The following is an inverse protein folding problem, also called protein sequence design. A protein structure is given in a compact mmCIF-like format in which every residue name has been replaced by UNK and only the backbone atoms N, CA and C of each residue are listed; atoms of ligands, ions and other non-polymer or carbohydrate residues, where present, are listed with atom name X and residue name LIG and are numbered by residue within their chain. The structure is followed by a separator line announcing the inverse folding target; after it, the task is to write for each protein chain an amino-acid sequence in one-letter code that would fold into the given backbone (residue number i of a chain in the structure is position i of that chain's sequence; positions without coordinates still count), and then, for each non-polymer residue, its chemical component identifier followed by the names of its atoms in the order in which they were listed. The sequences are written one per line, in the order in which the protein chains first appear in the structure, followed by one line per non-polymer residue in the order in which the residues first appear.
data_IF_619735043469
#
_entry.id   IF_619735043469
#
_cell.length_a   1.000
_cell.length_b   1.000
_cell.length_c   1.000
_cell.angle_alpha   90.00
_cell.angle_beta   90.00
_cell.angle_gamma   90.00
#
_symmetry.space_group_name_H-M   'P 1'
#
loop_
_entity.id
_entity.type
_entity.pdbx_description
1 polymer ?
#
# COMPACT_ATOMS: atom_id res chain seq x y z
N UNK A 1 27.09 -10.82 7.24
CA UNK A 1 26.59 -9.76 6.17
C UNK A 1 25.10 -9.51 7.15
N UNK A 2 23.97 -9.22 7.30
CA UNK A 2 23.17 -8.93 7.89
C UNK A 2 22.34 -8.86 6.91
N UNK A 3 21.35 -10.61 7.30
CA UNK A 3 20.59 -10.47 6.57
C UNK A 3 19.27 -9.55 6.54
N UNK A 4 18.98 -8.29 5.73
CA UNK A 4 18.05 -7.79 5.87
C UNK A 4 17.01 -8.52 5.44
N UNK A 5 15.71 -8.81 6.32
CA UNK A 5 14.38 -9.47 6.04
C UNK A 5 13.92 -8.76 5.92
N UNK A 6 13.19 -8.22 4.37
CA UNK A 6 12.50 -7.80 3.78
C UNK A 6 11.38 -8.34 4.11
N UNK A 7 10.52 -8.11 5.07
CA UNK A 7 9.05 -8.32 6.05
C UNK A 7 7.56 -8.44 4.53
N UNK A 8 7.84 -7.72 3.75
CA UNK A 8 7.42 -7.02 2.85
C UNK A 8 7.62 -7.37 1.11
N UNK A 9 8.58 -8.07 0.99
CA UNK A 9 9.07 -8.66 -0.67
C UNK A 9 7.99 -8.37 -1.17
N UNK A 10 6.92 -7.88 -2.35
CA UNK A 10 5.72 -7.96 -3.05
C UNK A 10 4.35 -7.83 -2.53
N UNK A 11 4.68 -7.19 -0.93
CA UNK A 11 3.55 -6.89 -0.31
C UNK A 11 2.62 -5.24 -0.88
N UNK A 12 3.49 -4.58 -1.23
CA UNK A 12 2.95 -3.55 -1.90
C UNK A 12 2.29 -3.30 -3.18
N UNK A 13 2.87 -4.50 -3.88
CA UNK A 13 2.38 -5.08 -5.39
C UNK A 13 0.80 -5.33 -5.17
N UNK A 14 0.54 -6.29 -4.43
CA UNK A 14 -0.31 -6.84 -3.23
C UNK A 14 -1.36 -6.31 -3.02
N UNK A 15 -1.00 -5.15 -2.50
CA UNK A 15 -1.57 -4.20 -1.69
C UNK A 15 -2.39 -3.08 -2.69
N UNK A 16 -1.55 -2.74 -3.58
CA UNK A 16 -1.78 -2.20 -4.83
C UNK A 16 -2.83 -2.93 -5.74
N UNK A 17 -2.39 -4.25 -6.07
CA UNK A 17 -3.88 -5.18 -6.74
C UNK A 17 -5.13 -4.95 -6.16
N UNK A 18 -5.08 -4.71 -4.62
CA UNK A 18 -6.49 -5.79 -3.65
C UNK A 18 -7.05 -3.50 -3.85
N UNK A 19 -6.25 -2.57 -3.49
CA UNK A 19 -7.29 -1.83 -3.64
C UNK A 19 -7.75 -1.30 -4.97
N UNK A 20 -6.69 -1.16 -6.20
CA UNK A 20 -7.50 -1.41 -7.58
C UNK A 20 -8.55 -2.29 -7.50
N UNK A 21 -8.82 -2.98 -7.34
CA UNK A 21 -9.93 -4.10 -7.76
C UNK A 21 -10.78 -3.62 -6.19
N UNK A 22 -10.94 -3.62 -5.45
CA UNK A 22 -11.98 -3.11 -3.85
C UNK A 22 -12.38 -1.58 -5.06
N UNK A 23 -11.50 -0.60 -4.98
CA UNK A 23 -11.67 0.16 -4.51
C UNK A 23 -12.00 1.33 -3.89
N UNK A 24 -10.93 0.67 -2.64
CA UNK A 24 -10.96 0.75 -1.18
C UNK A 24 -9.52 0.88 -0.73
N UNK A 25 -9.86 1.46 0.12
CA UNK A 25 -7.96 1.38 0.92
C UNK A 25 -8.89 1.28 2.46
N UNK A 26 -8.38 0.58 3.09
CA UNK A 26 -9.05 0.02 4.23
C UNK A 26 -7.86 1.09 5.28
N UNK A 27 -8.43 0.87 7.11
CA UNK A 27 -7.44 1.27 8.30
C UNK A 27 -6.00 0.47 7.66
N UNK A 28 -5.80 -0.48 7.82
CA UNK A 28 -5.19 -1.58 7.85
C UNK A 28 -3.88 -1.62 6.27
N UNK A 29 -4.31 -1.24 5.38
CA UNK A 29 -3.52 -0.90 3.96
C UNK A 29 -2.97 0.59 4.06
N UNK A 30 -3.25 1.12 4.99
CA UNK A 30 -2.79 2.97 5.48
C UNK A 30 -1.74 2.61 5.90
N UNK A 31 -2.21 1.59 7.34
CA UNK A 31 -0.67 1.50 8.38
C UNK A 31 0.36 0.86 7.50
N UNK A 32 -0.11 -0.45 6.56
CA UNK A 32 0.81 -0.99 5.76
C UNK A 32 1.57 -0.20 5.00
N UNK A 33 1.08 0.72 3.96
CA UNK A 33 1.49 1.73 3.38
C UNK A 33 2.49 3.14 4.35
N UNK A 34 2.01 3.26 5.22
CA UNK A 34 2.86 4.39 6.38
C UNK A 34 4.18 3.19 6.83
N UNK A 35 4.05 2.31 7.14
CA UNK A 35 4.94 1.02 7.59
C UNK A 35 6.62 1.20 6.38
N UNK A 36 5.75 0.95 5.13
CA UNK A 36 6.82 0.87 3.46
C UNK A 36 7.23 1.87 3.39
N UNK A 37 6.33 3.30 3.69
CA UNK A 37 7.06 4.74 3.88
C UNK A 37 8.02 4.79 4.41
N UNK A 38 8.44 4.68 6.07
CA UNK A 38 8.94 4.93 6.80
C UNK A 38 10.25 3.90 6.68
N UNK A 39 10.14 2.86 6.40
CA UNK A 39 11.37 1.70 6.01
C UNK A 39 12.80 2.69 5.41
N UNK A 40 12.15 3.84 4.31
CA UNK A 40 13.27 4.65 2.86
C UNK A 40 13.82 3.30 2.45
N UNK A 41 13.59 2.22 2.19
CA UNK A 41 14.02 1.40 0.96
C UNK A 41 12.85 1.11 -0.36
N UNK A 42 12.10 1.47 -0.26
CA UNK A 42 11.73 1.70 -1.34
C UNK A 42 12.36 1.57 -3.15
N UNK A 43 11.61 1.32 -3.77
CA UNK A 43 12.29 1.00 -5.32
C UNK A 43 11.69 2.05 -5.51
N UNK A 44 11.88 2.64 -6.88
CA UNK A 44 11.48 3.47 -7.64
C UNK A 44 10.40 3.33 -8.40
N UNK A 45 9.73 1.86 -8.79
CA UNK A 45 8.84 1.28 -8.88
C UNK A 45 7.40 1.03 -8.02
N UNK A 46 7.84 0.47 -6.60
CA UNK A 46 6.87 1.22 -5.51
C UNK A 46 6.73 2.91 -5.35
N UNK A 47 7.42 3.41 -5.58
CA UNK A 47 7.32 4.93 -5.45
C UNK A 47 6.03 4.83 -5.97
N UNK A 48 6.01 4.88 -7.81
CA UNK A 48 5.66 5.27 -8.67
C UNK A 48 3.95 4.52 -8.60
N UNK A 49 3.71 3.15 -7.75
CA UNK A 49 2.65 2.54 -7.12
C UNK A 49 2.24 3.22 -5.67
N UNK A 50 2.74 3.89 -4.77
CA UNK A 50 2.30 4.88 -4.23
C UNK A 50 1.84 6.08 -4.52
N UNK A 51 2.30 6.40 -5.77
CA UNK A 51 1.93 7.85 -6.25
C UNK A 51 0.52 7.40 -7.11
N UNK A 52 0.53 6.68 -8.44
CA UNK A 52 -0.85 6.51 -8.72
C UNK A 52 -1.59 5.83 -7.84
N UNK A 53 -1.76 5.46 -6.56
CA UNK A 53 -2.27 5.27 -5.37
C UNK A 53 -3.01 6.67 -4.63
N UNK A 54 -2.12 7.69 -5.00
CA UNK A 54 -2.59 8.92 -4.03
C UNK A 54 -3.03 9.43 -4.88
N UNK A 55 -3.20 9.71 -6.39
CA UNK A 55 -3.49 10.07 -6.78
C UNK A 55 -4.76 9.56 -7.49
N UNK A 56 -4.90 8.14 -6.98
CA UNK A 56 -6.37 8.06 -7.68
C UNK A 56 -7.10 8.47 -6.28
N UNK A 57 -6.37 8.52 -5.23
CA UNK A 57 -7.66 8.95 -3.99
C UNK A 57 -8.05 10.26 -3.99
N UNK A 58 -6.85 11.07 -4.93
CA UNK A 58 -7.40 12.28 -4.95
C UNK A 58 -8.68 12.79 -6.07
N UNK A 59 -8.73 12.15 -6.75
CA UNK A 59 -9.30 11.43 -8.12
C UNK A 59 -10.53 11.20 -7.52
N UNK A 60 -11.01 10.58 -6.38
CA UNK A 60 -11.76 10.25 -5.88
C UNK A 60 -12.03 8.83 -6.38
N UNK A 61 -11.46 7.74 -6.92
CA UNK A 61 -11.31 6.82 -7.46
C UNK A 61 -11.08 5.71 -6.74
N UNK A 62 -10.44 6.02 -5.17
CA UNK A 62 -9.92 5.09 -4.27
C UNK A 62 -11.17 5.68 -3.21
N UNK A 63 -11.96 4.85 -2.42
CA UNK A 63 -12.60 5.54 -1.24
C UNK A 63 -11.46 5.05 -0.17
N UNK A 64 -11.28 6.04 0.95
CA UNK A 64 -10.68 5.82 2.09
C UNK A 64 -11.39 5.55 3.20
N UNK A 65 -12.04 3.94 3.97
CA UNK A 65 -12.49 4.01 4.78
C UNK A 65 -11.59 3.35 6.02
N UNK A 66 -12.82 3.28 7.23
CA UNK A 66 -11.86 3.17 8.92
C UNK A 66 -12.23 1.95 9.14
N UNK A 67 -12.51 1.17 8.03
CA UNK A 67 -12.95 -0.20 8.08
C UNK A 67 -11.44 -1.31 8.49
N UNK A 68 -11.42 -2.17 9.10
CA UNK A 68 -10.16 -3.40 8.85
C UNK A 68 -10.56 -4.16 7.70
N UNK A 69 -9.36 -4.41 6.97
CA UNK A 69 -9.48 -5.62 6.66
C UNK A 69 -9.42 -6.65 7.22
N UNK A 70 -10.81 -7.25 7.20
CA UNK A 70 -10.93 -8.83 7.91
C UNK A 70 -10.62 -9.82 7.08
N UNK A 71 -9.50 -10.65 7.13
CA UNK A 71 -9.64 -11.72 6.65
C UNK A 71 -10.68 -12.34 6.41
N UNK A 72 -11.33 -13.19 5.00
CA UNK A 72 -12.48 -13.89 5.04
C UNK A 72 -11.92 -14.82 4.55
#
# INVERSE_FOLDING_TARGET
MPVQLCLLDWALADLFATVADSGTLTLADRYGLLAALLQESLTEEERMMVDRMLYAIWRGRITVVDELSVVQ
#
